data_IF_108739618864
#
_entry.id   IF_108739618864
#
_cell.length_a   1.000
_cell.length_b   1.000
_cell.length_c   1.000
_cell.angle_alpha   90.00
_cell.angle_beta   90.00
_cell.angle_gamma   90.00
#
_symmetry.space_group_name_H-M   'P 1'
#
loop_
_entity.id
_entity.type
_entity.pdbx_description
1 polymer ?
#
# COMPACT_ATOMS: atom_id res chain seq x y z
N UNK A 1 -12.97 3.41 19.12
CA UNK A 1 -11.01 3.88 19.21
C UNK A 1 -10.69 2.96 18.12
N UNK A 2 -10.10 3.26 17.67
CA UNK A 2 -9.35 2.89 16.23
C UNK A 2 -7.76 2.49 16.95
N UNK A 3 -7.48 1.98 17.61
CA UNK A 3 -6.21 1.33 18.25
C UNK A 3 -4.97 2.77 18.62
N UNK A 4 -5.48 3.71 18.76
CA UNK A 4 -4.52 5.04 18.42
C UNK A 4 -3.86 5.01 16.91
N UNK A 5 -4.42 4.79 15.98
CA UNK A 5 -3.65 4.75 14.90
C UNK A 5 -4.70 5.84 14.17
N UNK A 6 -3.92 6.56 12.75
CA UNK A 6 -4.15 7.60 12.38
C UNK A 6 -5.44 6.62 11.11
N UNK A 7 -6.14 7.78 10.58
CA UNK A 7 -7.48 7.07 9.81
C UNK A 7 -7.32 8.19 8.86
N UNK A 8 -7.04 8.33 7.22
CA UNK A 8 -7.23 8.87 6.27
C UNK A 8 -7.84 8.55 5.37
N UNK A 9 -9.12 9.24 4.77
CA UNK A 9 -9.44 9.15 3.40
C UNK A 9 -9.30 9.64 2.35
N UNK A 10 -8.86 9.17 1.17
CA UNK A 10 -8.51 9.53 -0.11
C UNK A 10 -10.33 9.19 -1.33
N UNK A 11 -10.55 10.52 -1.46
CA UNK A 11 -11.69 10.56 -2.30
C UNK A 11 -11.05 10.55 -3.87
N UNK A 12 -11.65 9.55 -4.55
CA UNK A 12 -10.85 9.25 -6.01
C UNK A 12 -12.24 9.68 -7.08
N UNK A 13 -11.00 10.60 -7.89
CA UNK A 13 -11.83 10.47 -9.51
C UNK A 13 -11.94 9.25 -10.33
N UNK A 14 -12.67 8.55 -9.68
CA UNK A 14 -13.33 7.68 -10.65
C UNK A 14 -14.71 7.65 -12.18
N UNK A 15 -14.26 7.61 -12.65
CA UNK A 15 -15.48 7.86 -13.71
C UNK A 15 -16.49 6.85 -13.20
N UNK A 16 -17.92 6.84 -14.16
CA UNK A 16 -19.10 5.88 -13.74
C UNK A 16 -18.77 4.44 -14.01
N UNK A 17 -18.41 4.60 -15.08
CA UNK A 17 -17.90 2.86 -15.51
C UNK A 17 -16.85 1.82 -14.60
N UNK A 18 -15.67 2.90 -14.12
CA UNK A 18 -14.29 2.69 -12.99
C UNK A 18 -15.54 2.18 -11.69
N UNK A 19 -16.61 2.72 -11.21
CA UNK A 19 -16.84 2.29 -10.31
C UNK A 19 -17.81 1.85 -9.87
N UNK A 20 -18.35 1.65 -11.36
CA UNK A 20 -19.09 -0.58 -11.27
C UNK A 20 -18.27 -1.23 -11.61
N UNK A 21 -17.02 -1.49 -11.95
CA UNK A 21 -15.85 -2.11 -12.24
C UNK A 21 -15.59 -2.27 -10.94
N UNK A 22 -15.18 -1.50 -9.95
CA UNK A 22 -14.66 -1.46 -8.68
C UNK A 22 -15.52 -2.01 -7.84
N UNK A 23 -17.10 -1.96 -8.12
CA UNK A 23 -18.09 -2.48 -6.88
C UNK A 23 -18.31 -4.19 -7.17
N UNK A 24 -18.73 -4.27 -8.49
CA UNK A 24 -18.30 -5.25 -9.11
C UNK A 24 -17.50 -6.47 -8.74
N UNK A 25 -16.05 -5.72 -8.51
CA UNK A 25 -14.91 -6.37 -7.76
C UNK A 25 -14.98 -7.20 -6.87
N UNK A 26 -15.51 -5.94 -6.12
CA UNK A 26 -15.47 -6.35 -4.57
C UNK A 26 -16.51 -7.17 -3.98
N UNK A 27 -17.68 -6.83 -4.89
CA UNK A 27 -18.61 -7.90 -4.56
C UNK A 27 -18.43 -9.47 -5.27
N UNK A 28 -17.91 -9.75 -6.26
CA UNK A 28 -17.11 -10.38 -6.51
C UNK A 28 -16.15 -11.45 -5.58
N UNK A 29 -15.55 -10.53 -5.18
CA UNK A 29 -14.38 -10.80 -3.75
C UNK A 29 -15.06 -11.43 -2.46
N UNK A 30 -16.22 -10.68 -2.28
CA UNK A 30 -16.63 -10.77 -0.66
C UNK A 30 -17.37 -11.79 -1.22
N UNK A 31 -17.64 -12.76 -1.99
CA UNK A 31 -18.70 -13.96 -2.47
C UNK A 31 -17.24 -15.30 -1.41
N UNK A 32 -18.46 -16.71 -0.91
CA UNK A 32 -17.47 -17.35 -0.45
C UNK A 32 -16.53 -18.33 -1.19
N UNK A 33 -16.75 -18.31 -1.89
CA UNK A 33 -15.80 -18.70 -3.10
C UNK A 33 -14.62 -18.33 -3.13
N UNK A 34 -14.65 -16.37 -3.25
CA UNK A 34 -13.68 -16.36 -3.66
C UNK A 34 -13.23 -14.98 -1.97
N UNK A 35 -13.54 -15.47 -1.06
CA UNK A 35 -13.29 -14.52 0.23
C UNK A 35 -12.17 -15.32 0.50
N UNK A 36 -10.92 -16.21 0.29
CA UNK A 36 -10.14 -16.86 0.72
C UNK A 36 -9.16 -16.77 0.23
N UNK A 37 -8.13 -16.89 0.62
CA UNK A 37 -6.59 -16.40 -0.26
C UNK A 37 -5.51 -16.66 0.27
N UNK A 38 -4.58 -17.26 -0.47
CA UNK A 38 -3.40 -17.71 0.90
C UNK A 38 -2.35 -16.34 1.07
N UNK A 39 -2.61 -15.82 2.02
CA UNK A 39 -1.84 -14.63 2.71
C UNK A 39 -0.25 -15.09 2.18
N UNK A 40 0.08 -14.04 1.96
CA UNK A 40 1.29 -13.41 1.85
C UNK A 40 1.94 -12.26 2.18
N UNK A 41 2.91 -12.29 3.34
CA UNK A 41 2.71 -10.83 4.08
C UNK A 41 3.40 -9.95 2.76
N UNK A 42 4.07 -9.90 1.71
CA UNK A 42 5.03 -9.38 1.14
C UNK A 42 4.19 -9.02 -0.32
N UNK A 43 3.45 -9.86 -0.53
CA UNK A 43 2.76 -10.11 -1.75
C UNK A 43 1.37 -10.02 -2.97
N UNK A 44 0.77 -11.32 -1.31
CA UNK A 44 -0.91 -11.02 -0.85
C UNK A 44 -1.20 -10.71 0.19
N UNK A 45 -1.10 -9.83 0.62
CA UNK A 45 -1.49 -9.47 1.75
C UNK A 45 -3.13 -8.37 1.34
N UNK A 46 -3.66 -7.47 2.47
CA UNK A 46 -4.48 -6.45 2.65
C UNK A 46 -4.36 -5.28 1.75
N UNK A 47 -3.23 -4.71 1.61
CA UNK A 47 -2.88 -3.67 0.77
C UNK A 47 -2.88 -3.96 -0.44
N UNK A 48 -1.60 -4.94 -0.86
CA UNK A 48 -1.50 -5.28 -2.48
C UNK A 48 -3.08 -5.71 -2.89
N UNK A 49 -3.88 -6.58 -2.40
CA UNK A 49 -5.33 -6.68 -2.61
C UNK A 49 -6.28 -5.32 -2.74
N UNK A 50 -5.98 -4.38 -2.30
CA UNK A 50 -6.65 -3.08 -2.30
C UNK A 50 -5.99 -2.54 -3.38
N UNK A 51 -4.89 -2.31 -3.78
CA UNK A 51 -3.70 -1.78 -4.86
C UNK A 51 -4.63 -2.97 -5.90
N UNK A 52 -4.80 -3.76 -6.01
CA UNK A 52 -4.84 -5.20 -7.50
C UNK A 52 -6.11 -4.44 -7.28
N UNK A 53 -7.40 -4.23 -6.70
CA UNK A 53 -8.55 -3.71 -7.01
C UNK A 53 -8.78 -2.67 -7.89
N UNK A 54 -7.90 -1.66 -7.66
CA UNK A 54 -8.09 -0.37 -7.92
C UNK A 54 -7.25 -0.25 -9.07
N UNK A 55 -6.29 -1.07 -9.28
CA UNK A 55 -5.60 -1.10 -10.58
C UNK A 55 -6.75 -2.31 -11.62
N UNK A 56 -7.23 -2.60 -10.95
CA UNK A 56 -8.05 -3.53 -11.99
C UNK A 56 -9.45 -2.14 -12.47
N UNK A 57 -9.75 -1.82 -11.97
CA UNK A 57 -10.99 -0.55 -12.03
C UNK A 57 -10.23 0.52 -13.03
N UNK A 58 -9.09 0.91 -12.56
CA UNK A 58 -8.24 1.73 -13.38
C UNK A 58 -7.59 1.31 -14.51
N UNK A 59 -8.06 0.22 -15.14
CA UNK A 59 -7.74 -0.18 -16.54
C UNK A 59 -6.17 -0.49 -16.61
N UNK A 60 -5.25 -0.78 -15.42
CA UNK A 60 -3.68 -1.10 -15.34
C UNK A 60 -3.17 0.11 -15.19
N UNK A 61 -4.04 1.40 -14.87
CA UNK A 61 -3.17 2.93 -14.47
C UNK A 61 -2.02 2.75 -13.28
N UNK A 62 -2.31 1.99 -11.97
CA UNK A 62 -1.24 1.61 -10.87
C UNK A 62 -0.18 0.77 -11.56
N UNK A 63 -0.73 0.18 -12.43
CA UNK A 63 0.60 -1.07 -12.57
C UNK A 63 1.70 0.06 -13.42
N UNK A 64 0.58 0.18 -14.65
CA UNK A 64 1.63 0.91 -15.41
C UNK A 64 2.69 2.45 -14.80
N UNK A 65 2.48 3.02 -14.12
CA UNK A 65 3.09 4.36 -13.41
C UNK A 65 4.09 3.17 -12.21
N UNK A 66 4.06 2.01 -11.93
CA UNK A 66 4.68 1.71 -10.80
C UNK A 66 5.53 0.12 -11.19
N UNK A 67 5.25 -0.53 -11.84
CA UNK A 67 5.58 -1.57 -11.97
C UNK A 67 7.23 -1.05 -12.64
N UNK A 68 8.21 -2.23 -12.19
CA UNK A 68 9.54 -1.69 -12.52
C UNK A 68 10.10 -0.05 -12.30
N UNK A 69 9.64 0.89 -11.28
CA UNK A 69 10.19 1.75 -11.54
C UNK A 69 10.70 1.36 -9.69
N UNK A 70 11.61 2.08 -9.45
CA UNK A 70 12.59 1.64 -8.39
C UNK A 70 11.90 2.41 -7.12
N UNK A 71 11.51 1.72 -5.72
CA UNK A 71 11.12 2.35 -4.73
C UNK A 71 11.69 2.50 -3.66
N UNK A 72 13.62 1.97 -4.24
CA UNK A 72 14.71 2.24 -3.15
C UNK A 72 14.39 2.29 -2.09
N UNK A 73 14.13 0.78 -1.79
CA UNK A 73 14.25 -0.03 -0.86
C UNK A 73 13.98 -1.03 -0.97
N UNK A 74 14.01 -2.46 0.33
CA UNK A 74 13.68 -3.68 0.19
C UNK A 74 12.63 -4.31 1.19
N UNK A 75 11.97 -5.27 0.75
CA UNK A 75 10.85 -5.54 1.48
C UNK A 75 11.38 -5.76 3.26
N UNK A 76 12.79 -6.19 3.59
CA UNK A 76 13.69 -6.55 4.84
C UNK A 76 13.72 -5.00 5.27
N UNK A 77 14.19 -3.71 4.92
CA UNK A 77 13.71 -2.79 5.18
C UNK A 77 12.98 -1.67 5.58
N UNK A 78 11.12 -1.95 4.74
CA UNK A 78 10.23 -1.86 5.53
C UNK A 78 10.04 -2.35 6.65
N UNK A 79 10.00 -3.82 6.54
CA UNK A 79 9.64 -4.02 7.92
C UNK A 79 10.30 -4.32 8.89
N UNK A 80 11.73 -3.91 8.70
CA UNK A 80 12.71 -3.44 10.08
C UNK A 80 11.75 -1.51 10.69
N UNK A 81 11.43 -1.21 9.33
CA UNK A 81 11.11 0.12 9.47
C UNK A 81 10.08 -0.01 10.53
N UNK A 82 8.87 -0.72 9.91
CA UNK A 82 7.22 -0.80 10.67
C UNK A 82 7.51 -1.58 12.07
N UNK A 83 8.63 -2.43 12.42
CA UNK A 83 8.60 -3.20 13.25
C UNK A 83 9.10 -2.63 14.66
N UNK A 84 10.12 -1.07 14.12
CA UNK A 84 11.48 -0.66 15.08
C UNK A 84 10.27 -0.46 16.07
N UNK A 85 9.22 0.38 16.50
CA UNK A 85 8.60 0.54 17.82
C UNK A 85 8.48 -0.61 18.87
N UNK A 86 8.97 -1.69 18.09
CA UNK A 86 8.76 -2.98 19.19
C UNK A 86 9.76 -3.56 18.70
N UNK A 87 10.96 -3.25 20.17
CA UNK A 87 12.38 -4.26 19.95
C UNK A 87 12.84 -5.51 19.63
N UNK A 88 12.00 -6.37 20.30
CA UNK A 88 11.93 -7.83 19.85
C UNK A 88 11.65 -8.25 18.72
N UNK A 89 10.90 -7.79 18.00
CA UNK A 89 9.73 -7.98 17.07
C UNK A 89 11.06 -6.89 15.65
N UNK A 90 11.56 -6.18 16.12
CA UNK A 90 12.46 -5.60 15.39
C UNK A 90 13.96 -6.45 15.53
N UNK A 91 14.38 -6.53 16.68
CA UNK A 91 15.59 -7.94 16.77
C UNK A 91 15.24 -8.66 15.70
N UNK A 92 14.56 -9.85 16.12
CA UNK A 92 13.48 -11.03 14.93
C UNK A 92 13.64 -10.73 14.00
N UNK A 93 13.22 -9.49 12.82
CA UNK A 93 13.25 -8.97 12.01
C UNK A 93 14.73 -9.44 11.32
N UNK A 94 15.69 -9.18 12.04
CA UNK A 94 17.35 -8.75 11.59
C UNK A 94 17.46 -10.54 11.38
N UNK A 95 17.00 -11.51 12.50
CA UNK A 95 17.99 -12.37 12.42
C UNK A 95 16.53 -13.59 11.43
N UNK A 96 15.22 -13.41 11.62
CA UNK A 96 14.91 -14.38 11.09
C UNK A 96 14.32 -14.39 9.51
N UNK A 97 14.75 -13.21 8.97
CA UNK A 97 14.23 -12.90 7.51
C UNK A 97 15.56 -13.28 6.20
N UNK A 98 15.08 -14.40 5.50
CA UNK A 98 15.87 -14.87 4.28
C UNK A 98 16.65 -13.92 3.19
N UNK A 99 17.50 -13.56 2.90
CA UNK A 99 18.52 -13.13 1.79
C UNK A 99 17.34 -12.58 0.33
N UNK A 100 16.39 -13.38 0.47
CA UNK A 100 15.04 -12.70 -0.30
C UNK A 100 14.93 -11.42 -0.17
N UNK A 101 14.40 -11.32 0.91
CA UNK A 101 14.08 -10.07 1.06
C UNK A 101 15.19 -8.56 1.46
N UNK A 102 16.27 -9.00 1.01
CA UNK A 102 16.96 -7.83 0.63
C UNK A 102 17.35 -7.67 -0.65
N UNK A 103 16.59 -7.98 -1.36
CA UNK A 103 16.93 -7.53 -2.91
C UNK A 103 15.88 -5.70 -3.43
N UNK A 104 16.26 -5.27 -3.91
CA UNK A 104 15.87 -3.92 -4.37
C UNK A 104 14.62 -4.48 -4.79
N UNK A 105 13.07 -3.95 -4.47
CA UNK A 105 11.75 -3.89 -4.62
C UNK A 105 11.19 -2.57 -5.47
N UNK A 106 10.13 -2.62 -6.39
CA UNK A 106 9.83 -1.36 -7.10
C UNK A 106 8.61 -0.92 -6.27
N UNK A 107 7.92 0.22 -7.52
CA UNK A 107 6.98 0.69 -6.62
C UNK A 107 5.45 0.04 -6.32
N UNK A 108 5.58 -0.61 -7.43
CA UNK A 108 4.45 -1.79 -7.00
C UNK A 108 4.61 -2.55 -5.91
N UNK A 109 5.79 -3.34 -5.98
CA UNK A 109 5.77 -4.56 -4.70
C UNK A 109 6.04 -3.24 -3.81
N UNK A 110 6.33 -2.14 -3.40
CA UNK A 110 6.20 -1.65 -2.11
C UNK A 110 5.15 -1.09 -2.05
N UNK A 111 3.93 -1.34 -2.92
CA UNK A 111 2.54 -0.68 -2.06
C UNK A 111 1.95 -2.21 -1.09
N UNK A 112 2.80 -3.23 -1.17
CA UNK A 112 2.27 -3.85 0.36
C UNK A 112 1.98 -3.15 1.66
N UNK A 113 2.50 -1.76 1.72
CA UNK A 113 2.56 -1.22 2.96
C UNK A 113 1.51 -0.43 2.51
N UNK A 114 0.05 0.00 3.25
CA UNK A 114 -0.77 1.04 3.40
C UNK A 114 -0.07 2.29 3.05
N UNK A 115 0.81 3.06 3.60
CA UNK A 115 0.98 3.90 3.53
C UNK A 115 1.94 4.40 2.24
N UNK A 116 2.17 3.34 1.72
CA UNK A 116 3.48 3.59 0.46
C UNK A 116 2.04 3.47 -0.47
N UNK A 117 0.79 2.51 -0.10
CA UNK A 117 0.18 2.90 -1.57
C UNK A 117 -0.34 3.98 -1.46
N UNK A 118 -1.01 4.70 -0.30
CA UNK A 118 -1.74 5.74 -0.64
C UNK A 118 -0.68 6.90 -0.66
N UNK A 119 0.56 7.25 -1.02
CA UNK A 119 1.60 8.05 -1.45
C UNK A 119 1.22 7.74 -2.88
N UNK A 120 1.59 6.63 -3.43
CA UNK A 120 1.37 6.02 -5.19
C UNK A 120 0.02 6.64 -5.28
N UNK A 121 -0.77 6.50 -4.79
CA UNK A 121 -2.59 6.86 -5.23
C UNK A 121 -2.28 8.65 -5.39
N UNK A 122 -1.93 8.52 -4.33
CA UNK A 122 -2.19 10.44 -4.56
C UNK A 122 -0.90 11.18 -5.95
N UNK A 123 0.48 10.14 -6.11
CA UNK A 123 0.70 10.70 -7.23
C UNK A 123 0.65 10.71 -8.55
N UNK A 124 -0.48 9.77 -8.22
CA UNK A 124 -1.37 9.02 -9.97
C UNK A 124 -1.83 10.26 -10.72
N UNK A 125 -1.96 10.73 -11.84
CA UNK A 125 -3.15 11.51 -12.74
C UNK A 125 -4.52 10.24 -13.58
N UNK A 126 -5.04 10.74 -13.49
CA UNK A 126 -6.59 10.09 -14.52
C UNK A 126 -6.79 10.96 -15.53
N UNK A 127 -8.09 10.69 -16.19
CA UNK A 127 -8.27 11.61 -17.18
C UNK A 127 -9.88 11.70 -16.82
N UNK A 128 -9.69 13.09 -17.11
CA UNK A 128 -11.52 13.32 -16.61
C UNK A 128 -12.42 12.69 -18.29
N UNK A 129 -13.62 13.36 -18.01
CA UNK A 129 -14.48 13.27 -19.18
C UNK A 129 -14.07 13.95 -20.45
N UNK A 130 -13.24 14.77 -20.12
CA UNK A 130 -13.09 15.94 -21.39
C UNK A 130 -11.43 15.00 -21.64
N UNK A 131 -11.04 14.50 -21.47
CA UNK A 131 -9.96 13.71 -21.54
C UNK A 131 -8.53 14.49 -20.91
N UNK A 132 -8.66 15.12 -20.55
CA UNK A 132 -7.97 15.93 -19.46
C UNK A 132 -7.51 15.57 -18.49
N UNK A 133 -5.73 15.14 -17.86
CA UNK A 133 -5.04 15.26 -17.16
C UNK A 133 -5.52 15.54 -15.56
N UNK A 134 -6.31 14.88 -14.83
CA UNK A 134 -6.69 15.29 -13.30
C UNK A 134 -5.42 14.50 -12.69
N UNK A 135 -5.44 14.91 -11.62
CA UNK A 135 -5.13 14.05 -10.09
C UNK A 135 -5.78 12.92 -9.96
N UNK A 136 -5.92 11.54 -9.43
CA UNK A 136 -6.81 10.62 -9.16
C UNK A 136 -7.20 10.89 -8.08
N UNK A 137 -6.78 11.48 -7.31
CA UNK A 137 -7.12 12.03 -5.73
C UNK A 137 -7.59 13.02 -5.74
N UNK A 138 -8.68 13.54 -5.54
CA UNK A 138 -9.84 14.27 -5.52
C UNK A 138 -9.79 14.97 -4.34
N UNK A 139 -9.77 14.20 -3.05
CA UNK A 139 -9.27 15.29 -1.84
C UNK A 139 -9.17 14.06 -0.91
N UNK A 140 -8.16 14.36 0.22
CA UNK A 140 -7.92 13.87 1.46
C UNK A 140 -8.30 15.00 2.80
N UNK A 141 -8.93 13.74 3.52
CA UNK A 141 -9.53 13.95 4.89
C UNK A 141 -9.00 13.09 5.86
N UNK A 142 -8.38 13.92 6.48
CA UNK A 142 -7.71 13.21 8.03
C UNK A 142 -8.95 13.08 9.08
N UNK A 143 -9.55 11.84 9.04
CA UNK A 143 -10.55 11.23 10.37
C UNK A 143 -10.37 11.28 11.76
N UNK A 144 -9.19 10.86 11.89
CA UNK A 144 -8.32 10.38 13.25
C UNK A 144 -7.05 10.62 13.35
N UNK A 145 -6.58 11.37 14.32
CA UNK A 145 -4.92 11.52 14.34
C UNK A 145 -4.39 10.24 14.96
N UNK A 146 -3.21 10.00 14.84
CA UNK A 146 -2.37 9.11 15.66
C UNK A 146 -1.83 9.62 16.83
N UNK A 147 -2.15 8.48 17.98
CA UNK A 147 -1.34 8.82 19.27
C UNK A 147 -0.42 8.02 19.43
N UNK A 148 -0.12 6.96 18.18
CA UNK A 148 0.86 6.33 18.35
C UNK A 148 1.90 6.76 17.27
N UNK A 149 3.33 6.70 18.37
CA UNK A 149 4.55 7.05 17.13
C UNK A 149 4.55 6.65 15.76
N UNK A 150 5.38 7.53 14.82
CA UNK A 150 4.89 7.44 13.77
C UNK A 150 6.00 6.84 13.63
N UNK A 151 6.75 5.41 12.36
CA UNK A 151 7.71 4.34 12.74
C UNK A 151 8.82 5.19 11.82
N UNK A 152 8.54 6.40 11.22
CA UNK A 152 9.55 6.80 10.79
C UNK A 152 9.89 6.53 9.43
N UNK A 153 10.54 7.09 8.33
CA UNK A 153 10.78 6.86 7.12
C UNK A 153 11.93 6.04 6.77
N UNK A 154 12.96 5.89 7.87
CA UNK A 154 13.84 4.91 7.73
C UNK A 154 14.08 3.74 9.12
N UNK A 155 14.23 2.45 9.09
CA UNK A 155 15.09 1.54 10.30
C UNK A 155 15.53 2.25 11.05
N UNK A 156 15.95 2.88 12.27
CA UNK A 156 17.04 2.86 13.46
C UNK A 156 18.11 1.81 12.96
N UNK A 157 19.02 2.57 13.33
CA UNK A 157 20.33 1.80 12.99
C UNK A 157 20.69 0.50 14.46
N UNK A 158 21.23 -0.40 14.11
CA UNK A 158 21.42 -1.30 15.45
C UNK A 158 22.32 -0.61 16.10
N UNK A 159 22.51 -0.62 18.09
CA UNK A 159 23.25 -0.19 18.91
C UNK A 159 24.58 -0.56 17.91
N UNK A 160 25.91 0.03 17.68
CA UNK A 160 26.97 0.03 17.75
C UNK A 160 27.42 -1.06 19.06
N UNK A 161 27.79 -2.25 19.41
CA UNK A 161 28.17 -3.23 19.77
C UNK A 161 29.84 -2.75 20.82
#
# INVERSE_FOLDING_TARGET
>A
DLSGRRVDVQHLHLSPPQRVALRDFLEWNARPENASYRYDYYLDNCSSRVRDALDQALEGLLAGATVGQPARTTFRRETQRLTAPVPWLYLGTHAGLGPATDQPIDRWQAAFVPMTLQEIVRDIATADDDGRSIPLVAREERLQEATLPDPGAEPPALPSA
#
